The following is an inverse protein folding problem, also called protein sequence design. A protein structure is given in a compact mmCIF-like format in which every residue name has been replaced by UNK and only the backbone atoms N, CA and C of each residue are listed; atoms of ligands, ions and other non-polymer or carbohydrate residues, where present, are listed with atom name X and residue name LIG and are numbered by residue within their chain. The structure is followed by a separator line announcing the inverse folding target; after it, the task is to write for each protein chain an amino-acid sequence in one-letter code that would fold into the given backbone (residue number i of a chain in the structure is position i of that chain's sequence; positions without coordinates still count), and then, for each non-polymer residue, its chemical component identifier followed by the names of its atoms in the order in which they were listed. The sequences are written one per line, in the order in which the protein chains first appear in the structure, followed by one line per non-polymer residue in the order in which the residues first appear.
data_IF_287587738251
#
_entry.id   IF_287587738251
#
_cell.length_a   1.000
_cell.length_b   1.000
_cell.length_c   1.000
_cell.angle_alpha   90.00
_cell.angle_beta   90.00
_cell.angle_gamma   90.00
#
_symmetry.space_group_name_H-M   'P 1'
#
loop_
_entity.id
_entity.type
_entity.pdbx_description
1 polymer ?
#
# COMPACT_ATOMS: atom_id res chain seq x y z
N UNK A 1 -5.82 -17.30 -5.46
CA UNK A 1 -4.78 -18.17 -4.31
C UNK A 1 -4.86 -17.59 -3.12
N UNK A 2 -4.73 -18.67 -2.09
CA UNK A 2 -4.03 -18.63 -1.05
C UNK A 2 -2.82 -18.41 -0.14
N UNK A 3 -2.47 -17.77 0.51
CA UNK A 3 -1.53 -17.45 1.18
C UNK A 3 -1.22 -17.74 2.53
N UNK A 4 -0.52 -18.35 3.46
CA UNK A 4 -0.48 -18.80 4.59
C UNK A 4 1.07 -18.48 5.28
N UNK A 5 0.64 -16.69 6.41
CA UNK A 5 2.32 -16.42 7.08
C UNK A 5 1.62 -16.59 7.77
N UNK A 6 2.91 -17.77 8.69
CA UNK A 6 2.62 -18.07 10.24
C UNK A 6 4.18 -17.38 10.75
N UNK A 7 3.67 -16.54 12.12
CA UNK A 7 4.96 -15.93 12.59
C UNK A 7 5.10 -16.25 14.08
N UNK A 8 6.07 -16.41 14.74
CA UNK A 8 6.27 -16.45 15.88
C UNK A 8 7.34 -15.49 16.43
N UNK A 9 7.34 -14.51 17.26
CA UNK A 9 7.98 -13.12 18.25
C UNK A 9 7.87 -13.38 19.32
N UNK A 10 9.35 -13.92 19.90
CA UNK A 10 9.53 -14.15 20.96
C UNK A 10 10.10 -13.40 22.05
N UNK A 11 10.21 -12.06 21.38
CA UNK A 11 10.11 -10.64 22.06
C UNK A 11 9.04 -9.87 22.36
N UNK A 12 7.72 -9.89 21.49
CA UNK A 12 6.62 -9.79 22.20
C UNK A 12 5.77 -10.70 22.49
N UNK A 13 6.03 -12.13 22.73
CA UNK A 13 5.59 -13.37 22.72
C UNK A 13 4.29 -13.76 22.18
N UNK A 14 4.31 -13.15 21.00
CA UNK A 14 3.52 -13.04 20.28
C UNK A 14 3.22 -14.54 19.32
N UNK A 15 2.53 -15.60 19.20
CA UNK A 15 2.50 -16.79 17.96
C UNK A 15 1.19 -16.18 17.20
N UNK A 16 1.07 -16.21 15.86
CA UNK A 16 -0.34 -15.45 14.85
C UNK A 16 0.33 -16.50 13.70
N UNK A 17 -1.05 -16.79 13.10
CA UNK A 17 -1.11 -17.24 11.33
C UNK A 17 -2.12 -16.02 10.71
N UNK A 18 -1.20 -15.39 9.54
CA UNK A 18 -2.49 -14.24 8.80
C UNK A 18 -2.77 -15.90 7.78
N UNK A 19 -4.13 -16.05 7.45
CA UNK A 19 -4.90 -16.50 5.92
C UNK A 19 -5.05 -15.13 5.03
N UNK A 20 -4.45 -15.74 4.20
CA UNK A 20 -4.99 -14.36 3.03
C UNK A 20 -5.14 -14.91 1.81
N UNK A 21 -6.30 -14.58 1.29
CA UNK A 21 -6.77 -14.88 -0.18
C UNK A 21 -6.56 -13.77 -1.39
N UNK A 22 -5.73 -13.92 -2.49
CA UNK A 22 -6.02 -12.87 -3.74
C UNK A 22 -6.56 -13.52 -4.70
N UNK A 23 -7.45 -12.61 -4.99
CA UNK A 23 -8.39 -13.05 -6.37
C UNK A 23 -8.64 -11.89 -7.56
N UNK A 24 -7.88 -11.99 -8.53
CA UNK A 24 -8.41 -11.02 -9.62
C UNK A 24 -10.33 -11.17 -9.84
N UNK A 25 -11.30 -10.23 -9.63
CA UNK A 25 -12.02 -10.33 -10.00
C UNK A 25 -12.54 -9.19 -10.96
N UNK A 26 -13.76 -9.26 -11.47
CA UNK A 26 -14.21 -8.37 -12.54
C UNK A 26 -14.30 -7.00 -11.93
N UNK A 27 -14.91 -6.48 -12.82
CA UNK A 27 -14.46 -4.97 -12.75
C UNK A 27 -15.32 -4.53 -11.57
N UNK A 28 -16.56 -5.51 -11.56
CA UNK A 28 -17.59 -4.86 -10.53
C UNK A 28 -18.16 -6.01 -9.74
N UNK A 29 -17.04 -6.66 -9.48
CA UNK A 29 -17.41 -7.38 -7.63
C UNK A 29 -17.51 -6.53 -6.74
N UNK A 30 -18.57 -7.09 -6.06
CA UNK A 30 -18.79 -6.61 -4.78
C UNK A 30 -17.94 -7.30 -3.53
N UNK A 31 -17.24 -8.41 -3.93
CA UNK A 31 -16.13 -8.82 -2.88
C UNK A 31 -14.80 -8.30 -3.03
N UNK A 32 -13.95 -7.72 -2.46
CA UNK A 32 -12.69 -7.15 -1.97
C UNK A 32 -11.69 -8.12 -2.61
N UNK A 33 -10.83 -7.63 -3.33
CA UNK A 33 -9.86 -8.14 -4.16
C UNK A 33 -8.97 -9.23 -3.39
N UNK A 34 -8.80 -9.10 -2.30
CA UNK A 34 -7.86 -9.30 -0.80
C UNK A 34 -8.72 -9.67 0.62
N UNK A 35 -8.97 -11.09 1.05
CA UNK A 35 -9.26 -11.08 2.36
C UNK A 35 -8.54 -11.56 3.17
N UNK A 36 -8.54 -11.68 4.12
CA UNK A 36 -7.94 -11.91 5.20
C UNK A 36 -8.14 -12.43 6.86
N UNK A 37 -7.71 -13.30 7.23
CA UNK A 37 -8.03 -13.80 8.76
C UNK A 37 -7.27 -13.25 9.38
N UNK A 38 -6.61 -13.21 10.47
CA UNK A 38 -5.74 -13.42 11.66
C UNK A 38 -6.10 -13.66 12.94
N UNK A 39 -5.59 -15.64 12.52
CA UNK A 39 -5.69 -16.34 13.78
C UNK A 39 -4.40 -15.78 15.15
N UNK A 40 -4.67 -15.57 16.09
CA UNK A 40 -3.61 -15.25 17.41
C UNK A 40 -3.81 -16.87 18.46
N UNK A 41 -2.54 -17.40 18.63
CA UNK A 41 -2.95 -18.46 19.55
C UNK A 41 -1.98 -18.25 20.66
N UNK A 42 -1.93 -18.66 21.86
CA UNK A 42 -1.39 -18.83 23.26
C UNK A 42 0.03 -19.67 23.26
N UNK A 43 1.12 -19.05 22.97
CA UNK A 43 2.97 -19.55 22.88
C UNK A 43 2.50 -20.70 23.77
N UNK A 44 2.49 -20.80 25.11
CA UNK A 44 2.83 -21.74 25.86
C UNK A 44 1.92 -23.09 25.66
N UNK A 45 0.54 -23.06 25.34
CA UNK A 45 -0.10 -23.86 25.03
C UNK A 45 -0.60 -24.41 23.99
N UNK A 46 -0.17 -23.55 22.81
CA UNK A 46 -0.73 -23.78 21.89
C UNK A 46 -2.67 -23.41 21.62
N UNK A 47 -3.35 -23.11 22.44
CA UNK A 47 -4.84 -22.66 22.07
C UNK A 47 -4.92 -21.41 21.51
N UNK A 48 -5.75 -21.53 20.72
CA UNK A 48 -6.29 -20.48 19.80
C UNK A 48 -7.26 -19.58 20.88
N UNK A 49 -6.80 -18.54 20.84
CA UNK A 49 -7.12 -17.18 21.38
C UNK A 49 -8.11 -16.20 20.83
N UNK A 50 -7.78 -15.58 19.54
CA UNK A 50 -8.77 -14.88 18.46
C UNK A 50 -8.18 -15.57 17.33
N UNK A 51 -9.65 -15.12 16.55
CA UNK A 51 -9.88 -15.19 15.25
C UNK A 51 -9.86 -13.65 14.64
N UNK A 52 -9.32 -12.86 14.16
CA UNK A 52 -9.80 -11.53 13.61
C UNK A 52 -10.00 -11.12 12.11
N UNK A 53 -10.27 -9.93 11.57
CA UNK A 53 -10.37 -9.75 10.53
C UNK A 53 -9.00 -9.15 10.18
N UNK A 54 -8.89 -9.61 8.86
CA UNK A 54 -6.84 -9.62 8.56
C UNK A 54 -7.14 -8.29 7.83
N UNK A 55 -8.63 -7.70 6.85
CA UNK A 55 -8.37 -6.62 6.10
C UNK A 55 -7.67 -5.55 6.66
N UNK A 56 -8.46 -5.13 7.59
CA UNK A 56 -8.11 -3.49 8.23
C UNK A 56 -6.59 -3.73 8.65
N UNK A 57 -6.30 -5.10 9.42
CA UNK A 57 -4.50 -5.25 9.75
C UNK A 57 -3.65 -5.05 8.57
N UNK A 58 -4.18 -5.71 7.21
CA UNK A 58 -2.89 -5.88 6.25
C UNK A 58 -3.02 -4.69 5.24
N UNK A 59 -3.98 -3.53 5.20
CA UNK A 59 -4.32 -2.28 5.39
C UNK A 59 -2.94 -1.76 6.05
N UNK A 60 -3.21 -1.53 6.79
CA UNK A 60 -2.51 -0.55 8.07
C UNK A 60 -0.80 -0.90 8.25
N UNK A 61 -0.88 -2.22 8.13
CA UNK A 61 0.70 -3.12 8.21
C UNK A 61 1.39 -2.86 7.07
N UNK A 62 1.08 -2.60 6.12
CA UNK A 62 1.41 -2.75 4.67
C UNK A 62 1.99 -1.41 4.42
N UNK A 63 0.98 -0.31 4.63
CA UNK A 63 1.68 1.43 4.79
C UNK A 63 2.51 1.84 5.76
N UNK A 64 2.40 1.09 7.14
CA UNK A 64 3.22 1.19 8.01
C UNK A 64 4.54 0.96 7.71
N UNK A 65 4.68 -0.25 7.39
CA UNK A 65 5.89 -0.98 6.54
C UNK A 65 7.09 0.09 5.52
N UNK A 66 5.62 0.75 4.68
CA UNK A 66 6.39 1.34 3.38
C UNK A 66 6.06 2.48 3.74
N UNK A 67 5.81 2.93 5.00
CA UNK A 67 6.41 4.34 5.47
C UNK A 67 7.61 4.55 6.30
N UNK A 68 7.87 3.28 7.18
CA UNK A 68 9.04 3.08 7.71
C UNK A 68 10.29 2.81 7.04
N UNK A 69 10.18 2.35 5.66
CA UNK A 69 11.28 2.37 4.29
C UNK A 69 11.12 4.07 4.13
N UNK A 70 10.18 4.40 3.56
CA UNK A 70 10.43 5.77 3.37
C UNK A 70 10.97 7.05 4.32
N UNK A 71 10.81 6.73 5.74
CA UNK A 71 11.34 7.28 6.54
C UNK A 71 13.09 7.50 6.51
N UNK A 72 13.33 6.42 6.40
CA UNK A 72 15.03 5.99 6.30
C UNK A 72 15.60 6.09 4.85
N UNK A 73 14.92 6.24 3.87
CA UNK A 73 15.49 5.30 2.54
C UNK A 73 15.03 7.05 1.54
N UNK A 74 14.21 8.20 2.06
CA UNK A 74 13.19 8.95 0.88
C UNK A 74 14.77 9.97 1.34
N UNK A 75 15.07 10.98 -0.26
CA UNK A 75 15.97 11.71 -0.16
C UNK A 75 15.69 12.61 1.02
N UNK A 76 16.75 13.34 1.21
CA UNK A 76 16.63 14.54 2.28
C UNK A 76 15.80 15.51 1.94
N UNK A 77 15.40 16.15 0.60
CA UNK A 77 14.37 16.99 0.03
C UNK A 77 13.80 16.46 -0.72
N UNK A 78 12.60 15.63 -0.06
CA UNK A 78 11.31 15.14 -0.85
C UNK A 78 9.94 15.78 -0.59
N UNK A 79 9.94 16.04 -2.27
CA UNK A 79 8.65 17.68 -1.90
C UNK A 79 7.41 17.06 -2.61
N UNK A 80 7.23 15.63 -3.95
CA UNK A 80 6.52 15.17 -4.46
C UNK A 80 6.14 13.90 -3.99
N UNK A 81 5.26 13.49 -3.45
CA UNK A 81 4.71 11.82 -3.67
C UNK A 81 3.89 11.52 -4.42
N UNK A 82 4.17 10.35 -5.18
CA UNK A 82 3.86 9.98 -6.47
C UNK A 82 2.69 8.52 -5.74
N UNK A 83 1.44 8.27 -6.30
CA UNK A 83 1.06 6.84 -5.98
C UNK A 83 0.45 6.13 -7.08
N UNK A 84 1.06 5.13 -7.80
CA UNK A 84 0.43 4.33 -8.51
C UNK A 84 -0.69 3.23 -8.42
N UNK A 85 -1.64 3.43 -8.47
CA UNK A 85 -2.93 3.03 -8.22
C UNK A 85 -3.78 3.51 -7.14
N UNK A 86 -5.48 2.92 -7.73
CA UNK A 86 -6.05 3.78 -6.54
C UNK A 86 -7.22 2.46 -5.62
N UNK A 87 -6.53 1.34 -5.07
CA UNK A 87 -6.94 0.53 -4.41
C UNK A 87 -6.75 0.71 -3.19
N UNK A 88 -7.44 -0.50 -2.35
CA UNK A 88 -7.09 -0.60 -0.73
C UNK A 88 -5.84 0.07 0.09
N UNK A 89 -4.82 -0.37 -0.37
CA UNK A 89 -3.38 -0.07 -0.47
C UNK A 89 -2.97 1.34 -0.75
N UNK A 90 -3.68 1.91 -1.68
CA UNK A 90 -3.03 3.51 -2.36
C UNK A 90 -3.68 4.53 -1.00
N UNK A 91 -5.50 4.10 -0.62
CA UNK A 91 -5.86 4.63 0.71
C UNK A 91 -4.77 4.45 2.07
N UNK A 92 -4.63 3.56 2.64
CA UNK A 92 -3.82 3.19 3.74
C UNK A 92 -2.50 3.77 3.55
N UNK A 93 -1.78 3.64 2.70
CA UNK A 93 -0.87 4.34 2.29
C UNK A 93 -0.37 6.13 1.78
N UNK A 94 -1.86 6.90 1.59
CA UNK A 94 -1.78 8.22 1.40
C UNK A 94 -2.52 8.45 3.46
N UNK A 95 -2.80 7.81 3.66
CA UNK A 95 -3.24 8.56 5.31
C UNK A 95 -1.89 8.17 5.95
N UNK A 96 -0.71 6.84 6.23
CA UNK A 96 -0.48 7.60 6.68
C UNK A 96 0.67 8.43 6.01
N UNK A 97 1.12 8.44 4.92
CA UNK A 97 2.03 9.36 4.46
C UNK A 97 1.87 10.99 4.68
N UNK A 98 0.61 11.23 4.84
CA UNK A 98 0.22 12.66 4.63
C UNK A 98 0.15 12.82 6.40
N UNK A 99 -0.14 11.93 7.49
CA UNK A 99 0.45 11.67 9.22
C UNK A 99 1.71 12.13 9.17
N UNK A 100 2.65 11.39 8.43
CA UNK A 100 4.05 11.59 9.01
C UNK A 100 5.09 12.36 8.27
N UNK A 101 4.72 12.75 6.88
CA UNK A 101 5.10 13.50 5.78
C UNK A 101 4.99 14.59 5.33
N UNK A 102 5.46 15.53 4.98
CA UNK A 102 5.03 17.06 4.79
C UNK A 102 5.18 17.00 3.12
N UNK A 103 4.20 16.99 2.29
CA UNK A 103 4.63 16.60 0.78
C UNK A 103 4.11 18.11 0.12
N UNK A 104 4.93 19.38 -0.70
CA UNK A 104 4.12 19.86 -1.77
C UNK A 104 3.12 19.46 -2.55
N UNK A 105 3.21 18.49 -2.80
CA UNK A 105 2.53 17.83 -4.21
C UNK A 105 2.26 16.29 -4.33
N UNK A 106 1.01 15.87 -4.00
CA UNK A 106 0.45 14.45 -4.59
C UNK A 106 0.28 14.38 -5.68
N UNK A 107 0.73 13.39 -6.73
CA UNK A 107 -0.06 13.09 -7.53
C UNK A 107 -0.07 11.22 -7.12
N UNK A 108 -1.49 11.08 -8.26
CA UNK A 108 -1.95 9.88 -8.42
C UNK A 108 -2.17 9.65 -9.67
N UNK A 109 -2.32 8.36 -10.19
CA UNK A 109 -2.82 7.71 -11.62
C UNK A 109 -2.71 5.99 -11.08
N UNK A 110 -4.06 5.85 -11.87
CA UNK A 110 -4.31 4.38 -12.06
C UNK A 110 -5.13 3.88 -13.33
N UNK A 111 -4.72 2.87 -13.71
CA UNK A 111 -5.55 2.34 -15.35
C UNK A 111 -6.99 2.87 -15.68
N UNK A 112 -7.92 2.80 -14.70
CA UNK A 112 -8.81 3.13 -15.15
C UNK A 112 -8.93 4.81 -13.87
N UNK A 113 -9.15 5.75 -14.58
CA UNK A 113 -9.18 7.14 -14.67
C UNK A 113 -9.91 7.79 -13.73
N UNK A 114 -11.37 7.05 -13.78
CA UNK A 114 -12.56 7.45 -12.71
C UNK A 114 -12.38 6.81 -11.30
N UNK A 115 -11.03 5.80 -11.00
CA UNK A 115 -10.68 5.35 -9.64
C UNK A 115 -10.03 6.19 -9.31
N UNK A 116 -8.73 6.74 -10.06
CA UNK A 116 -7.71 7.80 -9.23
C UNK A 116 -8.68 9.46 -9.16
N UNK A 117 -9.88 9.34 -10.00
CA UNK A 117 -10.63 11.20 -9.41
C UNK A 117 -11.51 10.37 -8.07
N UNK A 118 -12.44 9.08 -8.44
CA UNK A 118 -12.49 9.23 -6.95
C UNK A 118 -11.81 8.53 -5.76
N UNK A 119 -10.61 8.39 -6.24
CA UNK A 119 -9.40 8.65 -4.56
C UNK A 119 -9.00 9.87 -4.36
N UNK A 120 -8.42 10.66 -5.28
CA UNK A 120 -8.59 12.67 -4.88
C UNK A 120 -9.58 13.32 -4.46
N UNK A 121 -10.89 12.86 -5.01
CA UNK A 121 -12.39 13.45 -4.19
C UNK A 121 -12.22 12.49 -2.74
N UNK A 122 -11.81 11.41 -2.48
CA UNK A 122 -12.45 11.08 -1.28
C UNK A 122 -11.45 11.41 -0.17
N UNK A 123 -10.13 11.57 -0.33
CA UNK A 123 -8.98 11.91 0.54
C UNK A 123 -9.11 13.42 0.57
N UNK A 124 -8.21 13.51 1.99
CA UNK A 124 -8.22 15.17 2.63
C UNK A 124 -6.98 15.27 2.18
N UNK A 125 -7.34 16.70 1.43
CA UNK A 125 -5.70 17.21 0.63
C UNK A 125 -5.93 17.28 -0.33
N UNK A 126 -5.24 18.08 -1.33
CA UNK A 126 -5.19 18.50 -3.20
C UNK A 126 -4.52 16.93 -3.57
N UNK A 127 -4.66 16.09 -3.96
CA UNK A 127 -4.43 15.46 -5.07
C UNK A 127 -4.62 15.15 -6.81
N UNK A 128 -2.98 15.44 -7.54
CA UNK A 128 -3.71 15.40 -8.67
C UNK A 128 -3.49 14.34 -9.35
N UNK A 129 -4.60 14.50 -10.31
CA UNK A 129 -4.47 13.09 -11.05
C UNK A 129 -4.18 13.40 -12.48
N UNK A 130 -3.09 12.24 -12.32
CA UNK A 130 -2.39 12.35 -13.82
C UNK A 130 -2.94 11.34 -14.75
N UNK A 131 -2.39 11.85 -15.71
CA UNK A 131 -3.54 10.78 -17.42
C UNK A 131 -2.33 9.67 -17.58
N UNK A 132 -1.07 9.76 -17.05
CA UNK A 132 -0.10 8.66 -17.11
C UNK A 132 0.90 8.35 -16.20
N UNK A 133 1.21 7.09 -16.52
CA UNK A 133 1.98 6.84 -14.91
C UNK A 133 3.51 7.60 -14.93
N UNK A 134 4.27 7.89 -16.10
CA UNK A 134 5.27 8.29 -16.76
C UNK A 134 4.96 9.97 -16.04
N UNK A 135 3.50 10.55 -16.64
CA UNK A 135 3.16 11.64 -16.14
C UNK A 135 3.43 12.14 -14.85
N UNK A 136 2.95 11.04 -14.01
CA UNK A 136 2.53 10.50 -12.10
C UNK A 136 4.33 10.71 -11.86
N UNK A 137 5.24 10.27 -12.34
CA UNK A 137 6.47 9.63 -12.00
C UNK A 137 7.41 10.42 -11.85
N UNK A 138 7.26 11.64 -13.18
CA UNK A 138 8.50 12.48 -13.77
C UNK A 138 8.57 13.44 -12.39
N UNK A 139 10.08 13.70 -11.95
CA UNK A 139 10.66 14.19 -11.01
C UNK A 139 9.77 13.96 -9.72
N UNK A 140 8.98 12.86 -9.61
CA UNK A 140 8.48 12.82 -8.25
C UNK A 140 9.81 11.87 -7.06
N UNK A 141 9.89 12.51 -6.24
CA UNK A 141 10.95 12.12 -5.07
C UNK A 141 10.55 10.61 -4.34
N UNK A 142 9.20 10.68 -4.08
CA UNK A 142 8.42 8.94 -3.34
C UNK A 142 7.93 8.63 -4.08
N UNK A 143 8.19 7.46 -4.60
CA UNK A 143 6.84 6.68 -5.34
C UNK A 143 6.48 5.44 -4.71
N UNK A 144 5.46 5.30 -4.68
CA UNK A 144 4.06 3.99 -4.49
C UNK A 144 3.80 3.53 -5.24
N UNK A 145 3.84 2.18 -5.42
CA UNK A 145 3.45 1.31 -6.38
C UNK A 145 2.43 0.26 -6.07
N UNK A 146 1.47 0.40 -5.76
CA UNK A 146 0.29 -0.24 -5.11
C UNK A 146 -1.14 -1.03 -5.88
N UNK A 147 -0.17 -1.83 -7.17
CA UNK A 147 -1.30 -2.08 -8.61
C UNK A 147 -1.31 -3.86 -8.24
N UNK A 148 -2.42 -4.50 -9.15
CA UNK A 148 -2.32 -5.83 -9.50
C UNK A 148 -2.16 -5.87 -10.71
N UNK A 149 -1.21 -4.87 -11.43
CA UNK A 149 -0.68 -4.98 -12.80
C UNK A 149 0.50 -6.33 -12.59
N UNK A 150 0.05 -6.63 -13.59
CA UNK A 150 1.45 -8.06 -13.95
C UNK A 150 2.46 -8.02 -15.23
N UNK A 151 1.66 -6.66 -15.74
CA UNK A 151 2.88 -6.12 -16.87
C UNK A 151 3.51 -4.65 -16.19
N UNK A 152 4.99 -4.67 -16.50
CA UNK A 152 5.55 -3.13 -16.37
C UNK A 152 4.75 -2.11 -15.98
N UNK A 153 4.83 -1.03 -15.15
CA UNK A 153 3.88 -0.13 -15.44
C UNK A 153 4.96 0.95 -14.86
N UNK A 154 5.97 0.89 -14.41
CA UNK A 154 6.97 1.90 -14.07
C UNK A 154 8.10 1.76 -14.41
N UNK A 155 8.77 2.38 -15.30
CA UNK A 155 9.88 2.08 -16.02
C UNK A 155 11.47 3.40 -15.84
N UNK A 156 12.40 2.37 -15.35
CA UNK A 156 14.02 3.44 -15.04
C UNK A 156 14.19 4.42 -15.50
N UNK A 157 13.83 4.92 -16.89
CA UNK A 157 14.22 5.65 -17.83
C UNK A 157 13.15 7.37 -17.26
N UNK A 158 11.81 6.84 -16.38
CA UNK A 158 11.10 8.16 -16.25
C UNK A 158 11.60 8.38 -14.47
N UNK A 159 12.27 7.29 -13.85
CA UNK A 159 12.63 8.00 -12.35
C UNK A 159 13.54 9.15 -12.34
N UNK A 160 13.27 10.05 -11.28
CA UNK A 160 14.09 11.27 -10.81
C UNK A 160 15.17 9.98 -10.44
N UNK A 161 16.82 10.35 -10.64
CA UNK A 161 17.88 9.72 -10.13
C UNK A 161 17.51 9.87 -8.38
N UNK A 162 17.54 9.34 -7.21
CA UNK A 162 17.27 9.55 -5.88
C UNK A 162 16.22 9.14 -5.47
N UNK A 163 15.66 9.71 -5.94
CA UNK A 163 13.89 9.03 -5.98
C UNK A 163 13.95 7.62 -5.08
N UNK A 164 12.99 7.79 -4.03
CA UNK A 164 12.34 6.28 -3.27
C UNK A 164 11.65 5.70 -3.76
N UNK A 165 11.67 4.34 -4.23
CA UNK A 165 10.26 3.93 -4.31
C UNK A 165 9.93 2.54 -3.51
N UNK A 166 8.46 2.90 -3.39
CA UNK A 166 7.73 1.30 -2.44
C UNK A 166 7.19 0.58 -3.37
N UNK A 167 7.69 -0.84 -3.80
CA UNK A 167 7.26 -1.51 -4.72
C UNK A 167 6.39 -3.00 -3.52
N UNK A 168 5.00 -2.87 -4.46
CA UNK A 168 4.44 -3.65 -3.52
C UNK A 168 3.45 -4.77 -4.76
#
# INVERSE_FOLDING_TARGET
FLGVMPAYSAAEDALTTKLVTFYEHKKDSSVPSHQATVLLFDPRNGSLKAVLDGSVITAKRTAAVSAIATKLLKPAFAEVLCILGAGVQAYSHYDIFMELFTFKEVRIWNRTKENAVKFANSVNGPVQVCSSAQEAVTGADVIITVTMATTPILFGDWVKPGAHINGM
#
